data_IF_274364913800
#
_entry.id   IF_274364913800
#
_cell.length_a   1.000
_cell.length_b   1.000
_cell.length_c   1.000
_cell.angle_alpha   90.00
_cell.angle_beta   90.00
_cell.angle_gamma   90.00
#
_symmetry.space_group_name_H-M   'P 1'
#
loop_
_entity.id
_entity.type
_entity.pdbx_description
1 polymer ?
#
# COMPACT_ATOMS: atom_id res chain seq x y z
N UNK A 1 10.17 13.14 -4.82
CA UNK A 1 9.41 11.94 -4.13
C UNK A 1 8.41 12.72 -3.24
N UNK A 2 7.42 12.58 -3.86
CA UNK A 2 6.04 13.11 -2.60
C UNK A 2 5.76 12.18 -2.33
N UNK A 3 5.88 11.78 -0.78
CA UNK A 3 5.53 10.97 0.07
C UNK A 3 4.05 11.61 0.85
N UNK A 4 2.96 11.05 0.45
CA UNK A 4 1.32 11.40 0.91
C UNK A 4 0.92 9.89 1.93
N UNK A 5 0.51 10.25 3.16
CA UNK A 5 0.28 9.47 4.12
C UNK A 5 -0.96 9.63 4.85
N UNK A 6 -2.64 9.08 4.24
CA UNK A 6 -2.91 9.05 4.26
C UNK A 6 -3.45 7.98 5.81
N UNK A 7 -3.61 8.63 6.66
CA UNK A 7 -4.02 7.59 8.15
C UNK A 7 -5.29 7.11 7.87
N UNK A 8 -5.51 5.54 7.69
CA UNK A 8 -6.34 4.97 7.66
C UNK A 8 -7.62 4.68 9.07
N UNK A 9 -7.57 5.36 10.43
CA UNK A 9 -7.59 4.92 11.71
C UNK A 9 -8.97 5.02 12.07
N UNK A 10 -10.00 5.36 10.86
CA UNK A 10 -11.38 5.13 11.20
C UNK A 10 -12.49 5.15 10.43
N UNK A 11 -11.84 5.43 8.83
CA UNK A 11 -13.06 5.11 7.74
C UNK A 11 -12.60 3.43 6.87
N UNK A 12 -14.07 2.95 7.13
CA UNK A 12 -14.32 1.86 6.03
C UNK A 12 -14.09 2.40 4.90
N UNK A 13 -13.00 2.52 3.99
CA UNK A 13 -12.59 3.12 2.79
C UNK A 13 -12.78 2.02 1.70
N UNK A 14 -13.54 1.76 1.27
CA UNK A 14 -14.29 1.36 -0.10
C UNK A 14 -12.96 1.32 -1.32
N UNK A 15 -13.11 -0.11 -1.83
CA UNK A 15 -11.17 0.04 -2.82
C UNK A 15 -11.42 1.45 -4.10
N UNK A 16 -12.88 1.48 -3.98
CA UNK A 16 -13.56 2.33 -5.18
C UNK A 16 -13.12 3.71 -4.38
N UNK A 17 -12.97 4.17 -3.48
CA UNK A 17 -12.79 5.28 -2.58
C UNK A 17 -11.15 5.51 -2.89
N UNK A 18 -9.72 4.34 -2.33
CA UNK A 18 -8.72 4.36 -2.80
C UNK A 18 -8.66 5.02 -3.48
N UNK A 19 -9.16 3.87 -4.89
CA UNK A 19 -8.91 4.26 -6.38
C UNK A 19 -9.10 5.56 -7.04
N UNK A 20 -10.54 6.44 -6.46
CA UNK A 20 -10.65 7.55 -6.92
C UNK A 20 -9.63 8.64 -6.16
N UNK A 21 -9.17 8.48 -5.15
CA UNK A 21 -8.31 9.47 -4.82
C UNK A 21 -7.54 9.53 -5.15
N UNK A 22 -6.52 8.17 -5.32
CA UNK A 22 -4.88 8.01 -5.77
C UNK A 22 -5.14 7.92 -7.41
N UNK A 23 -6.48 8.35 -8.01
CA UNK A 23 -6.51 8.50 -9.96
C UNK A 23 -6.16 10.11 -9.96
N UNK A 24 -6.85 11.15 -8.66
CA UNK A 24 -6.13 12.49 -8.87
C UNK A 24 -4.86 12.95 -8.49
N UNK A 25 -4.36 12.10 -7.43
CA UNK A 25 -3.06 12.30 -7.30
C UNK A 25 -2.27 12.20 -8.57
N UNK A 26 -2.35 10.66 -8.99
CA UNK A 26 -1.84 10.57 -10.56
C UNK A 26 -1.61 11.24 -11.84
N UNK A 27 -3.08 12.30 -11.79
CA UNK A 27 -3.42 12.57 -12.76
C UNK A 27 -2.70 14.49 -12.22
N UNK A 28 -2.79 14.84 -11.29
CA UNK A 28 -1.82 15.95 -10.66
C UNK A 28 -0.48 15.82 -10.87
N UNK A 29 0.47 14.64 -10.80
CA UNK A 29 1.75 14.42 -10.90
C UNK A 29 2.09 14.18 -12.48
N UNK A 30 1.43 13.57 -13.13
CA UNK A 30 1.08 13.04 -14.13
C UNK A 30 1.56 11.53 -14.32
N UNK A 31 0.62 11.04 -15.24
CA UNK A 31 1.11 9.62 -15.28
C UNK A 31 2.39 8.74 -15.74
N UNK A 32 2.72 9.78 -16.60
CA UNK A 32 4.49 9.71 -16.53
C UNK A 32 5.03 9.54 -15.77
N UNK A 33 4.99 9.97 -15.02
CA UNK A 33 6.24 10.44 -13.40
C UNK A 33 5.32 9.85 -12.20
N UNK A 34 4.74 8.28 -12.89
CA UNK A 34 4.10 7.44 -11.66
C UNK A 34 4.77 6.37 -12.06
N UNK A 35 5.41 5.28 -11.48
CA UNK A 35 6.24 4.33 -11.77
C UNK A 35 5.27 3.27 -11.08
N UNK A 36 5.29 3.45 -9.52
CA UNK A 36 4.62 2.63 -8.67
C UNK A 36 3.85 3.14 -7.26
N UNK A 37 3.13 2.75 -6.88
CA UNK A 37 2.37 3.13 -5.59
C UNK A 37 2.10 1.82 -4.64
N UNK A 38 2.44 2.41 -3.42
CA UNK A 38 2.63 1.20 -2.30
C UNK A 38 1.63 1.34 -1.12
N UNK A 39 0.62 0.62 -0.59
CA UNK A 39 -0.47 0.85 0.33
C UNK A 39 -0.18 -0.43 1.19
N UNK A 40 -0.29 0.14 2.26
CA UNK A 40 -0.41 -0.54 3.45
C UNK A 40 -1.51 -1.59 4.12
N UNK A 41 -2.62 -1.25 3.29
CA UNK A 41 -3.41 -2.52 4.00
C UNK A 41 -4.18 -3.46 2.59
N UNK A 42 -3.13 -4.67 2.90
CA UNK A 42 -3.45 -5.83 1.44
C UNK A 42 -5.00 -5.99 1.10
N UNK A 43 -5.99 -6.11 1.55
CA UNK A 43 -7.08 -6.74 1.13
C UNK A 43 -7.88 -5.84 0.13
N UNK A 44 -7.89 -4.25 0.88
CA UNK A 44 -8.95 -3.24 0.37
C UNK A 44 -8.42 -2.79 -1.02
N UNK A 45 -6.58 -2.61 -0.88
CA UNK A 45 -6.07 -2.43 -1.87
C UNK A 45 -5.66 -3.34 -2.94
N UNK A 46 -6.11 -3.99 -2.75
CA UNK A 46 -5.52 -5.18 -4.21
C UNK A 46 -6.94 -4.99 -5.27
N UNK A 47 -8.21 -4.56 -4.96
CA UNK A 47 -9.05 -3.98 -5.63
C UNK A 47 -8.87 -2.62 -6.20
N UNK A 48 -8.51 -1.50 -5.37
CA UNK A 48 -7.82 -0.59 -5.80
C UNK A 48 -6.83 -0.29 -7.06
N UNK A 49 -5.85 -1.75 -6.45
CA UNK A 49 -4.59 -1.85 -7.35
C UNK A 49 -5.24 -2.30 -8.85
N UNK A 50 -6.19 -3.26 -9.04
CA UNK A 50 -6.88 -3.38 -10.32
C UNK A 50 -7.52 -2.32 -11.49
N UNK A 51 -8.09 -1.36 -10.42
CA UNK A 51 -8.72 -0.28 -10.63
C UNK A 51 -7.78 0.86 -11.32
N UNK A 52 -6.63 0.73 -10.51
CA UNK A 52 -5.78 1.63 -11.36
C UNK A 52 -4.73 1.37 -11.93
N UNK A 53 -4.76 0.35 -12.42
CA UNK A 53 -3.77 -0.57 -13.67
C UNK A 53 -5.06 -0.58 -14.59
N UNK A 54 -6.15 -0.84 -14.53
CA UNK A 54 -7.32 -0.90 -15.83
C UNK A 54 -6.84 0.93 -16.22
N UNK A 55 -7.19 1.53 -15.37
CA UNK A 55 -6.88 3.28 -15.96
C UNK A 55 -5.55 3.69 -16.47
N UNK A 56 -4.39 2.78 -16.23
CA UNK A 56 -2.70 3.07 -15.86
C UNK A 56 -2.18 1.71 -15.96
N UNK A 57 -1.90 1.28 -17.21
CA UNK A 57 -1.68 -0.32 -17.52
C UNK A 57 0.53 -0.33 -17.19
N UNK A 58 0.72 1.09 -17.17
CA UNK A 58 2.18 1.33 -16.93
C UNK A 58 2.53 1.20 -15.24
N UNK A 59 1.46 1.61 -14.49
CA UNK A 59 1.95 1.76 -13.17
C UNK A 59 1.56 0.48 -12.50
N UNK A 60 2.95 0.15 -11.54
CA UNK A 60 2.83 -1.23 -11.00
C UNK A 60 2.32 -1.02 -9.67
N UNK A 61 1.24 -2.50 -9.17
CA UNK A 61 0.77 -2.04 -7.99
C UNK A 61 1.61 -2.92 -7.16
N UNK A 62 2.35 -2.82 -5.91
CA UNK A 62 3.25 -3.85 -5.39
C UNK A 62 2.63 -3.79 -3.93
N UNK A 63 2.65 -4.62 -3.04
CA UNK A 63 2.52 -5.07 -1.52
C UNK A 63 3.92 -3.77 -0.86
N UNK A 64 3.16 -3.50 0.31
CA UNK A 64 3.85 -2.49 1.67
C UNK A 64 5.35 -3.74 1.77
N UNK A 65 6.63 -2.92 1.08
CA UNK A 65 7.72 -2.98 1.54
C UNK A 65 8.02 -3.64 3.07
N UNK A 66 7.53 -2.65 3.76
CA UNK A 66 7.66 -2.15 5.27
C UNK A 66 6.96 -3.63 6.07
N UNK A 67 5.70 -4.01 5.27
CA UNK A 67 4.63 -5.01 5.60
C UNK A 67 5.47 -6.28 5.61
N UNK A 68 6.30 -6.52 4.27
CA UNK A 68 7.03 -8.06 4.16
C UNK A 68 8.01 -7.67 5.15
N UNK A 69 8.67 -6.74 5.63
CA UNK A 69 10.02 -7.04 6.01
C UNK A 69 9.42 -6.79 7.68
N UNK A 70 8.24 -6.62 8.11
CA UNK A 70 7.35 -6.57 9.35
C UNK A 70 6.83 -7.94 9.51
N UNK A 71 6.58 -8.94 8.87
CA UNK A 71 6.34 -10.26 8.54
C UNK A 71 7.43 -11.11 8.26
N UNK A 72 8.73 -10.73 7.75
CA UNK A 72 9.82 -11.24 7.78
C UNK A 72 10.81 -11.23 8.95
N UNK A 73 10.83 -10.27 9.95
CA UNK A 73 11.18 -10.16 11.48
C UNK A 73 9.81 -11.29 12.06
N UNK A 74 8.61 -11.14 11.86
CA UNK A 74 7.72 -12.17 12.94
C UNK A 74 8.31 -13.24 12.97
N UNK A 75 8.41 -14.05 11.45
CA UNK A 75 8.71 -15.29 11.07
C UNK A 75 9.99 -15.41 11.72
N UNK A 76 11.30 -14.56 11.54
CA UNK A 76 12.66 -14.85 12.16
C UNK A 76 12.33 -14.96 13.56
N UNK A 77 11.42 -13.94 14.40
CA UNK A 77 11.13 -14.03 15.53
C UNK A 77 10.64 -15.44 15.93
N UNK A 78 9.90 -16.14 15.30
CA UNK A 78 9.08 -17.31 15.79
C UNK A 78 10.09 -18.47 15.55
N UNK A 79 10.51 -18.12 14.54
CA UNK A 79 12.24 -19.07 14.57
C UNK A 79 13.65 -19.66 15.89
N UNK A 80 13.68 -18.08 15.77
CA UNK A 80 14.36 -17.91 17.03
C UNK A 80 13.23 -17.98 18.62
N UNK A 81 13.80 -18.89 19.46
CA UNK A 81 13.03 -18.78 20.89
C UNK A 81 13.16 -17.27 21.53
N UNK A 82 12.78 -16.38 20.71
CA UNK A 82 12.95 -14.89 21.13
C UNK A 82 11.71 -14.41 21.66
N UNK A 83 11.45 -14.92 22.86
CA UNK A 83 10.15 -14.21 23.95
C UNK A 83 10.06 -12.97 23.65
N UNK A 84 8.76 -12.59 22.84
CA UNK A 84 8.91 -10.59 23.09
C UNK A 84 8.62 -10.57 24.60
N UNK A 85 9.30 -9.64 25.18
CA UNK A 85 9.13 -8.83 26.40
C UNK A 85 8.80 -7.42 25.95
N UNK A 86 7.54 -6.92 25.56
CA UNK A 86 7.03 -5.66 25.54
C UNK A 86 6.69 -5.15 26.67
N UNK A 87 7.96 -4.66 27.61
CA UNK A 87 7.73 -3.40 28.83
C UNK A 87 7.71 -2.02 27.93
#
# INVERSE_FOLDING_TARGET
MVYDHADGSNVTKDAKWVAANMIKIIREIGPKNVLQFTVDNAAINSLAGQIIRAEFPHIVFGGCVAHGIDLLFEDMAKRGNVTQTWD
#
